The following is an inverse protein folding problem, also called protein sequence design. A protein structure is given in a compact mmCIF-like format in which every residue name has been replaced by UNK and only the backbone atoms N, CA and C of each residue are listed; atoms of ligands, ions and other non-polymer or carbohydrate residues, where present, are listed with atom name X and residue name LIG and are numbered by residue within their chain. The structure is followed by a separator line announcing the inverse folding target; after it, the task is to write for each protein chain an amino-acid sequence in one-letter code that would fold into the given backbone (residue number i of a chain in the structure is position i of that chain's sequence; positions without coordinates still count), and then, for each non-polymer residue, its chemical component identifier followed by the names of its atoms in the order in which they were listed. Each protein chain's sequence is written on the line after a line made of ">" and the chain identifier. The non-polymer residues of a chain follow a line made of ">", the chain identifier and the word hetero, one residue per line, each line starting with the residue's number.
data_IF_414488892118
#
_entry.id   IF_414488892118
#
_cell.length_a   1.000
_cell.length_b   1.000
_cell.length_c   1.000
_cell.angle_alpha   90.00
_cell.angle_beta   90.00
_cell.angle_gamma   90.00
#
_symmetry.space_group_name_H-M   'P 1'
#
loop_
_entity.id
_entity.type
_entity.pdbx_description
1 polymer ?
#
# COMPACT_ATOMS: atom_id res chain seq x y z
N UNK A 1 -37.49 53.59 -18.21
CA UNK A 1 -37.78 52.13 -17.74
C UNK A 1 -37.48 52.62 -16.12
N UNK A 2 -38.75 52.71 -15.89
CA UNK A 2 -38.65 52.36 -14.28
C UNK A 2 -38.63 51.26 -13.44
N UNK A 3 -37.35 50.78 -12.89
CA UNK A 3 -37.33 49.20 -12.37
C UNK A 3 -38.52 49.30 -11.61
N UNK A 4 -39.21 47.93 -11.60
CA UNK A 4 -39.85 47.76 -10.44
C UNK A 4 -39.22 47.16 -9.30
N UNK A 5 -39.25 47.86 -8.04
CA UNK A 5 -38.48 47.07 -6.49
C UNK A 5 -38.67 45.75 -6.98
N UNK A 6 -39.72 45.13 -6.94
CA UNK A 6 -40.46 43.50 -6.82
C UNK A 6 -39.03 42.81 -7.91
N UNK A 7 -39.24 43.32 -8.85
CA UNK A 7 -38.38 42.57 -10.08
C UNK A 7 -37.36 42.90 -9.83
N UNK A 8 -36.37 43.83 -9.05
CA UNK A 8 -34.49 43.98 -8.84
C UNK A 8 -34.74 42.82 -7.40
N UNK A 9 -35.51 42.54 -6.26
CA UNK A 9 -35.35 41.87 -5.64
C UNK A 9 -35.28 40.44 -5.78
N UNK A 10 -36.11 39.85 -6.86
CA UNK A 10 -36.23 39.03 -7.52
C UNK A 10 -34.78 38.22 -8.17
N UNK A 11 -34.59 39.20 -9.02
CA UNK A 11 -33.27 39.03 -9.58
C UNK A 11 -31.74 38.67 -8.84
N UNK A 12 -32.00 39.81 -8.01
CA UNK A 12 -31.02 39.39 -6.64
C UNK A 12 -30.82 38.08 -6.19
N UNK A 13 -32.50 37.74 -6.00
CA UNK A 13 -32.33 36.30 -4.85
C UNK A 13 -31.77 35.44 -6.06
N UNK A 14 -32.24 35.06 -7.10
CA UNK A 14 -32.10 34.33 -8.18
C UNK A 14 -30.56 34.85 -8.63
N UNK A 15 -29.74 35.53 -8.39
CA UNK A 15 -28.26 35.89 -7.95
C UNK A 15 -27.72 34.80 -7.09
N UNK A 16 -28.18 35.29 -5.97
CA UNK A 16 -27.84 34.41 -4.63
C UNK A 16 -27.91 33.09 -4.74
N UNK A 17 -28.70 32.25 -5.14
CA UNK A 17 -29.17 31.35 -5.35
C UNK A 17 -27.91 30.62 -5.97
N UNK A 18 -27.52 31.24 -7.36
CA UNK A 18 -27.08 30.80 -8.39
C UNK A 18 -25.22 30.36 -7.83
N UNK A 19 -25.05 31.82 -6.90
CA UNK A 19 -23.35 31.86 -6.26
C UNK A 19 -23.16 30.67 -5.27
N UNK A 20 -24.85 30.65 -4.09
CA UNK A 20 -24.56 29.83 -3.60
C UNK A 20 -24.47 28.42 -4.01
N UNK A 21 -25.28 27.88 -5.09
CA UNK A 21 -24.58 26.69 -5.67
C UNK A 21 -23.68 26.63 -5.80
N UNK A 22 -22.83 27.42 -6.52
CA UNK A 22 -21.46 27.46 -7.18
C UNK A 22 -20.93 26.95 -5.95
N UNK A 23 -20.40 27.85 -4.73
CA UNK A 23 -20.01 27.93 -3.40
C UNK A 23 -19.91 26.37 -3.11
N UNK A 24 -21.23 25.38 -2.84
CA UNK A 24 -22.06 24.47 -2.63
C UNK A 24 -21.19 23.61 -3.41
N UNK A 25 -20.57 23.33 -4.36
CA UNK A 25 -20.09 22.39 -5.16
C UNK A 25 -18.31 22.77 -5.07
N UNK A 26 -18.17 23.80 -4.86
CA UNK A 26 -16.56 24.50 -4.75
C UNK A 26 -15.69 23.79 -3.18
N UNK A 27 -16.94 23.75 -2.33
CA UNK A 27 -16.60 22.77 -0.97
C UNK A 27 -17.08 21.54 -0.86
N UNK A 28 -17.68 20.95 -1.85
CA UNK A 28 -18.14 19.40 -2.10
C UNK A 28 -16.70 18.86 -2.42
N UNK A 29 -16.36 19.96 -3.33
CA UNK A 29 -14.84 19.15 -4.51
C UNK A 29 -13.57 19.19 -3.73
N UNK A 30 -13.62 20.25 -2.85
CA UNK A 30 -12.48 20.37 -1.68
C UNK A 30 -12.17 19.48 -1.00
N UNK A 31 -13.63 18.79 -0.06
CA UNK A 31 -13.56 17.72 1.08
C UNK A 31 -13.17 16.46 0.21
N UNK A 32 -13.89 16.04 -1.33
CA UNK A 32 -13.99 15.44 -1.73
C UNK A 32 -12.20 14.60 -2.49
N UNK A 33 -11.74 16.11 -2.61
CA UNK A 33 -10.21 15.83 -2.74
C UNK A 33 -9.63 15.28 -1.36
N UNK A 34 -9.91 15.76 -0.13
CA UNK A 34 -9.23 16.03 0.80
C UNK A 34 -9.03 14.43 1.15
N UNK A 35 -10.32 13.89 0.99
CA UNK A 35 -11.22 12.23 1.33
C UNK A 35 -10.49 11.76 0.29
N UNK A 36 -10.40 11.89 -0.71
CA UNK A 36 -9.44 10.73 -2.22
C UNK A 36 -8.31 10.63 -1.26
N UNK A 37 -7.34 11.80 -0.99
CA UNK A 37 -5.59 11.72 -0.52
C UNK A 37 -5.27 11.19 0.40
N UNK A 38 -6.18 11.37 1.49
CA UNK A 38 -6.49 10.79 3.13
C UNK A 38 -6.51 8.96 3.06
N UNK A 39 -7.35 9.20 1.95
CA UNK A 39 -7.79 7.06 1.96
C UNK A 39 -6.48 6.77 1.15
N UNK A 40 -6.30 7.30 -0.20
CA UNK A 40 -5.18 6.50 -1.23
C UNK A 40 -3.74 6.84 -0.30
N UNK A 41 -3.29 7.51 1.19
CA UNK A 41 -1.85 7.68 1.99
C UNK A 41 -2.45 6.32 2.50
N UNK A 42 -3.33 6.16 3.40
CA UNK A 42 -3.63 5.11 3.53
C UNK A 42 -3.84 3.83 3.18
N UNK A 43 -4.17 3.18 1.83
CA UNK A 43 -3.86 2.47 1.44
C UNK A 43 -2.49 2.12 0.97
N UNK A 44 -1.89 2.97 0.53
CA UNK A 44 -0.33 2.72 -0.10
C UNK A 44 0.15 2.81 1.14
N UNK A 45 0.17 3.23 2.71
CA UNK A 45 0.88 2.95 3.86
C UNK A 45 0.66 1.07 4.22
N UNK A 46 -0.60 0.84 3.90
CA UNK A 46 -1.26 -0.30 4.42
C UNK A 46 -0.39 -1.47 3.36
N UNK A 47 -0.12 -1.32 1.84
CA UNK A 47 0.38 -2.04 0.58
C UNK A 47 2.14 -1.87 1.56
N UNK A 48 2.38 -1.07 1.84
CA UNK A 48 3.67 -1.38 2.20
C UNK A 48 4.17 -1.90 3.24
N UNK A 49 3.31 -1.91 4.53
CA UNK A 49 3.00 -2.65 5.61
C UNK A 49 2.94 -4.15 5.51
N UNK A 50 2.19 -4.63 4.50
CA UNK A 50 1.89 -6.18 3.83
C UNK A 50 3.43 -6.14 2.78
N UNK A 51 3.79 -5.42 2.31
CA UNK A 51 5.28 -5.80 1.46
C UNK A 51 6.49 -5.97 2.62
N UNK A 52 6.55 -5.38 3.34
CA UNK A 52 7.63 -5.61 4.64
C UNK A 52 7.38 -6.45 5.21
N UNK A 53 6.25 -7.38 5.90
CA UNK A 53 5.77 -8.25 6.55
C UNK A 53 6.35 -9.76 5.56
N UNK A 54 5.67 -9.84 3.88
CA UNK A 54 5.29 -11.06 3.13
C UNK A 54 7.30 -11.58 3.43
N UNK A 55 8.41 -10.66 3.20
CA UNK A 55 9.85 -11.15 3.47
C UNK A 55 10.46 -11.93 5.02
N UNK A 56 9.16 -12.29 6.04
CA UNK A 56 9.59 -12.54 7.16
C UNK A 56 9.57 -13.82 7.42
N UNK A 57 9.09 -14.54 6.48
CA UNK A 57 9.00 -16.58 6.36
C UNK A 57 9.64 -16.55 5.39
N UNK A 58 11.36 -16.57 5.77
CA UNK A 58 12.14 -17.63 5.21
C UNK A 58 11.64 -18.94 5.27
N UNK A 59 11.77 -20.02 4.73
CA UNK A 59 11.81 -20.89 4.80
C UNK A 59 13.59 -21.66 4.93
N UNK A 60 14.05 -22.34 5.73
CA UNK A 60 15.54 -22.46 5.47
C UNK A 60 15.25 -24.05 5.07
N UNK A 61 15.60 -23.96 3.71
CA UNK A 61 15.84 -25.39 3.60
C UNK A 61 16.69 -26.32 3.93
N UNK A 62 16.19 -27.49 4.95
CA UNK A 62 16.98 -28.51 5.38
C UNK A 62 17.33 -29.69 4.87
N UNK A 63 18.47 -30.21 4.57
CA UNK A 63 18.59 -31.86 3.91
C UNK A 63 18.75 -32.72 4.72
N UNK A 64 17.92 -33.65 4.90
CA UNK A 64 18.34 -34.58 5.63
C UNK A 64 18.69 -35.83 4.58
N UNK A 65 19.90 -36.52 5.00
CA UNK A 65 20.32 -37.62 4.65
C UNK A 65 19.74 -39.02 5.28
N UNK A 66 19.43 -39.94 4.65
CA UNK A 66 19.71 -41.14 5.39
C UNK A 66 20.63 -42.06 4.80
N UNK A 67 21.79 -42.90 6.09
CA UNK A 67 22.23 -44.30 5.47
C UNK A 67 21.82 -45.27 5.12
N UNK A 68 21.70 -45.90 3.48
CA UNK A 68 20.83 -46.86 3.61
C UNK A 68 21.76 -47.95 3.57
N UNK A 69 22.84 -48.32 4.64
CA UNK A 69 23.18 -48.77 4.67
C UNK A 69 23.04 -49.84 6.54
N UNK A 70 22.87 -48.45 7.17
CA UNK A 70 22.92 -48.14 8.51
C UNK A 70 21.56 -47.70 9.05
N UNK A 71 21.08 -47.34 8.54
CA UNK A 71 19.49 -46.55 8.61
C UNK A 71 19.92 -45.08 9.53
N UNK A 72 21.04 -44.97 9.65
CA UNK A 72 21.61 -43.40 10.53
C UNK A 72 21.40 -42.67 9.78
N UNK A 73 20.09 -41.20 10.53
CA UNK A 73 19.30 -39.76 10.07
C UNK A 73 20.76 -38.58 10.37
N UNK A 74 21.53 -37.93 9.90
CA UNK A 74 21.70 -37.13 10.00
C UNK A 74 21.79 -35.83 9.15
N UNK A 75 21.78 -34.49 9.84
CA UNK A 75 21.27 -33.23 9.17
C UNK A 75 22.24 -32.75 8.33
N UNK A 76 22.31 -32.80 7.25
CA UNK A 76 23.23 -31.92 6.27
C UNK A 76 23.14 -30.68 6.09
N UNK A 77 24.26 -29.78 6.94
CA UNK A 77 24.40 -28.37 7.10
C UNK A 77 24.55 -27.83 5.65
N UNK A 78 23.39 -26.83 5.84
CA UNK A 78 23.15 -25.91 4.53
C UNK A 78 24.21 -25.07 4.04
N UNK A 79 24.75 -25.37 2.93
CA UNK A 79 25.79 -24.79 2.38
C UNK A 79 25.83 -22.70 2.62
N UNK A 80 26.63 -22.03 3.81
CA UNK A 80 26.24 -20.72 3.70
C UNK A 80 26.81 -20.00 2.27
N UNK A 81 27.87 -20.32 1.51
CA UNK A 81 28.47 -19.76 1.05
C UNK A 81 29.79 -18.97 1.53
N UNK A 82 29.90 -19.14 2.70
CA UNK A 82 31.09 -18.16 3.12
C UNK A 82 32.27 -19.28 3.41
N UNK A 83 32.73 -20.12 2.39
CA UNK A 83 33.91 -20.85 2.48
C UNK A 83 34.86 -20.92 1.59
N UNK A 84 36.37 -20.40 1.44
CA UNK A 84 36.75 -20.19 0.27
C UNK A 84 37.06 -22.00 -0.24
N UNK A 85 36.81 -22.12 -1.43
CA UNK A 85 36.44 -23.43 -2.52
C UNK A 85 37.41 -24.66 -2.26
N UNK A 86 38.81 -24.70 -2.03
CA UNK A 86 39.31 -25.79 -1.84
C UNK A 86 39.26 -26.59 -0.89
N UNK A 87 38.47 -26.51 0.09
CA UNK A 87 38.24 -27.29 1.30
C UNK A 87 37.00 -28.29 1.24
N UNK A 88 36.44 -27.76 -0.29
CA UNK A 88 35.10 -28.53 -0.50
C UNK A 88 35.19 -30.17 -1.14
N UNK A 89 36.49 -29.88 -1.53
CA UNK A 89 36.81 -31.42 -2.26
C UNK A 89 37.30 -32.61 -0.98
N UNK A 90 38.26 -31.72 0.08
CA UNK A 90 39.18 -33.34 0.91
C UNK A 90 38.39 -33.92 1.69
N UNK A 91 36.90 -33.40 2.13
CA UNK A 91 35.82 -34.44 2.74
C UNK A 91 34.49 -35.21 2.16
N UNK A 92 35.23 -35.00 1.00
CA UNK A 92 33.95 -36.41 0.35
C UNK A 92 34.55 -38.29 0.02
#
# INVERSE_FOLDING_TARGET
>A
MNSDPALQAYLTEAASWDADRRAQRERSLNIAWRVATVSTVLLTLSLVTLALLMPLKRVEPFVVRVDNSTGIVDVVPVYAGKAPMPEAVTRY
#
